data_IF_587627886590
#
_entry.id   IF_587627886590
#
_cell.length_a   1.000
_cell.length_b   1.000
_cell.length_c   1.000
_cell.angle_alpha   90.00
_cell.angle_beta   90.00
_cell.angle_gamma   90.00
#
_symmetry.space_group_name_H-M   'P 1'
#
loop_
_entity.id
_entity.type
_entity.pdbx_description
1 polymer ?
#
# COMPACT_ATOMS: atom_id res chain seq x y z
N UNK A 1 -33.96 1.12 -22.58
CA UNK A 1 -33.52 0.91 -20.93
C UNK A 1 -33.10 -0.63 -21.67
N UNK A 2 -32.18 -0.91 -20.64
CA UNK A 2 -31.54 -2.37 -21.28
C UNK A 2 -32.71 -3.39 -20.06
N UNK A 3 -32.49 -4.51 -20.95
CA UNK A 3 -33.26 -5.53 -20.39
C UNK A 3 -32.80 -6.69 -20.14
N UNK A 4 -31.67 -6.88 -19.30
CA UNK A 4 -31.20 -8.26 -18.76
C UNK A 4 -30.37 -8.27 -17.34
N UNK A 5 -30.65 -9.25 -16.41
CA UNK A 5 -30.45 -9.21 -15.20
C UNK A 5 -28.20 -9.46 -15.33
N UNK A 6 -28.04 -9.53 -16.34
CA UNK A 6 -26.21 -9.85 -16.20
C UNK A 6 -25.63 -7.99 -16.68
N UNK A 7 -26.47 -7.63 -17.61
CA UNK A 7 -25.86 -5.97 -18.00
C UNK A 7 -26.20 -5.02 -16.89
N UNK A 8 -27.09 -5.37 -15.76
CA UNK A 8 -27.08 -4.65 -14.57
C UNK A 8 -26.01 -4.61 -13.54
N UNK A 9 -25.26 -5.88 -14.00
CA UNK A 9 -24.12 -6.10 -12.69
C UNK A 9 -22.67 -5.39 -13.65
N UNK A 10 -22.90 -5.05 -14.81
CA UNK A 10 -21.76 -4.56 -15.63
C UNK A 10 -21.64 -3.19 -15.08
N UNK A 11 -22.69 -2.76 -15.29
CA UNK A 11 -23.40 -1.24 -15.06
C UNK A 11 -23.19 -1.22 -13.67
N UNK A 12 -23.56 -1.63 -12.55
CA UNK A 12 -23.07 -1.94 -11.12
C UNK A 12 -21.34 -1.57 -10.63
N UNK A 13 -20.96 -2.34 -11.63
CA UNK A 13 -19.35 -2.13 -11.84
C UNK A 13 -19.05 -0.45 -12.24
N UNK A 14 -19.49 0.17 -12.89
CA UNK A 14 -19.33 1.27 -13.49
C UNK A 14 -19.66 2.45 -13.14
N UNK A 15 -21.28 2.32 -12.23
CA UNK A 15 -22.04 3.53 -11.47
C UNK A 15 -21.33 3.40 -10.50
N UNK A 16 -20.49 2.54 -9.72
CA UNK A 16 -19.84 3.00 -8.33
C UNK A 16 -18.46 4.05 -8.39
N UNK A 17 -18.08 4.48 -9.42
CA UNK A 17 -17.04 5.25 -10.14
C UNK A 17 -17.80 7.23 -9.74
N UNK A 18 -19.70 7.32 -10.03
CA UNK A 18 -19.42 8.41 -9.70
C UNK A 18 -20.81 8.83 -8.96
N UNK A 19 -20.50 9.62 -8.04
CA UNK A 19 -21.16 10.71 -7.22
C UNK A 19 -22.80 10.22 -5.98
N UNK A 20 -22.05 9.44 -5.26
CA UNK A 20 -22.82 9.92 -3.50
C UNK A 20 -22.45 8.48 -2.95
N UNK A 21 -21.08 9.24 -2.23
CA UNK A 21 -20.81 8.33 -1.14
C UNK A 21 -21.95 8.22 -0.34
N UNK A 22 -22.38 6.66 -0.24
CA UNK A 22 -23.43 6.81 0.80
C UNK A 22 -22.81 7.36 2.46
N UNK A 23 -23.67 8.20 3.14
CA UNK A 23 -23.45 8.30 4.59
C UNK A 23 -22.75 7.25 5.31
N UNK A 24 -21.87 6.96 4.80
CA UNK A 24 -20.94 5.93 5.79
C UNK A 24 -20.77 6.99 7.10
N UNK A 25 -20.82 6.04 8.40
CA UNK A 25 -20.72 6.31 9.17
C UNK A 25 -19.70 7.08 9.76
N UNK A 26 -19.20 8.72 10.19
CA UNK A 26 -18.46 9.12 10.39
C UNK A 26 -17.65 9.03 10.66
N UNK A 27 -16.19 8.86 9.45
CA UNK A 27 -15.24 8.14 9.62
C UNK A 27 -14.70 9.15 10.85
N UNK A 28 -14.03 8.47 12.05
CA UNK A 28 -12.93 8.94 13.59
C UNK A 28 -12.50 9.87 12.67
N UNK A 29 -12.32 10.90 13.70
CA UNK A 29 -11.78 12.45 13.36
C UNK A 29 -10.14 11.86 13.48
N UNK A 30 -9.93 12.62 11.78
CA UNK A 30 -8.33 11.94 11.56
C UNK A 30 -8.38 11.20 10.01
N UNK A 31 -9.74 10.27 9.99
CA UNK A 31 -9.67 9.04 8.90
C UNK A 31 -10.12 10.23 7.46
N UNK A 32 -9.10 9.78 6.20
CA UNK A 32 -9.04 10.27 4.98
C UNK A 32 -10.35 10.21 4.63
N UNK A 33 -11.04 11.00 4.05
CA UNK A 33 -12.62 10.62 3.14
C UNK A 33 -12.73 10.96 1.73
N UNK A 34 -11.90 11.57 1.50
CA UNK A 34 -10.94 11.82 -0.05
C UNK A 34 -10.61 10.47 -0.67
N UNK A 35 -11.44 10.30 -1.89
CA UNK A 35 -10.46 8.94 -2.47
C UNK A 35 -8.87 9.14 -2.59
N UNK A 36 -8.61 10.40 -3.12
CA UNK A 36 -7.11 10.05 -3.44
C UNK A 36 -6.02 9.73 -2.10
N UNK A 37 -6.76 10.61 -0.88
CA UNK A 37 -6.15 10.57 0.48
C UNK A 37 -6.35 8.83 0.88
N UNK A 38 -7.19 8.23 1.19
CA UNK A 38 -7.70 6.55 1.20
C UNK A 38 -6.25 5.99 0.35
N UNK A 39 -6.51 6.31 -1.05
CA UNK A 39 -5.70 5.45 -1.95
C UNK A 39 -4.20 5.90 -1.60
N UNK A 40 -3.77 7.12 -1.22
CA UNK A 40 -2.25 7.04 -0.28
C UNK A 40 -1.83 6.67 1.18
N UNK A 41 -2.78 6.57 1.74
CA UNK A 41 -2.88 5.89 2.95
C UNK A 41 -2.59 4.22 2.66
N UNK A 42 -3.77 4.05 1.79
CA UNK A 42 -2.88 1.88 1.35
C UNK A 42 -1.59 1.95 0.64
N UNK A 43 -1.33 3.17 -0.01
CA UNK A 43 0.33 3.03 -0.92
C UNK A 43 1.19 3.63 0.64
N UNK A 44 1.08 4.19 1.47
CA UNK A 44 2.18 4.16 2.76
C UNK A 44 1.84 3.02 3.79
N UNK A 45 0.66 2.05 3.47
CA UNK A 45 0.70 1.21 4.75
C UNK A 45 1.39 0.18 4.23
N UNK A 46 1.22 0.25 2.88
CA UNK A 46 2.02 -1.19 1.80
C UNK A 46 3.47 -1.00 2.11
N UNK A 47 3.97 0.06 1.96
CA UNK A 47 5.65 0.67 2.21
C UNK A 47 5.97 0.42 3.56
N UNK A 48 5.40 0.69 4.51
CA UNK A 48 5.53 0.65 5.99
C UNK A 48 5.57 -1.01 6.16
N UNK A 49 4.69 -2.14 5.23
CA UNK A 49 5.01 -3.10 5.59
C UNK A 49 6.42 -4.27 5.40
N UNK A 50 6.43 -3.30 3.96
CA UNK A 50 7.24 -3.87 3.21
C UNK A 50 9.17 -3.54 4.11
N UNK A 51 9.01 -2.45 4.41
CA UNK A 51 10.25 -1.77 4.94
C UNK A 51 10.26 -2.82 6.25
N UNK A 52 9.11 -2.97 7.18
CA UNK A 52 9.17 -4.10 8.22
C UNK A 52 9.94 -5.20 7.79
N UNK A 53 9.39 -5.78 6.82
CA UNK A 53 10.11 -7.49 6.28
C UNK A 53 11.46 -6.88 6.15
N UNK A 54 12.03 -5.66 5.44
CA UNK A 54 13.45 -5.79 5.06
C UNK A 54 14.34 -5.61 6.19
N UNK A 55 13.69 -4.72 7.51
CA UNK A 55 14.64 -4.92 8.99
C UNK A 55 14.66 -6.83 9.46
N UNK A 56 13.59 -7.70 9.14
CA UNK A 56 13.96 -8.92 9.67
C UNK A 56 15.03 -9.23 9.00
N UNK A 57 14.98 -9.29 7.63
CA UNK A 57 15.56 -9.86 6.59
C UNK A 57 17.44 -9.57 7.18
N UNK A 58 17.30 -8.20 6.95
CA UNK A 58 18.92 -7.48 6.89
C UNK A 58 19.54 -7.28 8.63
N UNK A 59 20.71 -8.28 9.10
CA UNK A 59 21.27 -8.07 9.75
C UNK A 59 21.25 -6.64 10.54
N UNK A 60 21.39 -6.47 11.95
CA UNK A 60 21.50 -4.86 12.29
C UNK A 60 20.91 -3.38 12.12
N UNK A 61 19.68 -3.81 10.92
CA UNK A 61 19.00 -3.14 10.12
C UNK A 61 18.33 -1.98 11.36
N UNK A 62 17.66 -2.60 12.23
CA UNK A 62 17.37 -2.11 13.39
C UNK A 62 17.62 -1.04 14.35
N UNK A 63 19.60 -0.91 14.21
CA UNK A 63 19.76 0.23 14.40
C UNK A 63 19.95 1.39 13.65
N UNK A 64 19.23 1.38 12.15
CA UNK A 64 19.06 2.78 11.26
C UNK A 64 18.31 3.50 11.61
N UNK A 65 18.25 4.89 11.84
CA UNK A 65 17.22 5.35 11.94
C UNK A 65 17.07 6.74 11.03
N UNK A 66 17.60 5.97 9.79
CA UNK A 66 17.31 6.92 8.63
C UNK A 66 16.94 5.51 7.71
N UNK A 67 16.15 5.69 6.49
CA UNK A 67 15.11 5.49 5.83
C UNK A 67 16.95 4.91 4.71
N UNK A 68 17.50 6.17 4.16
CA UNK A 68 18.06 6.09 3.33
C UNK A 68 19.54 5.32 3.38
N UNK A 69 20.10 5.73 4.47
CA UNK A 69 20.88 4.13 4.96
C UNK A 69 20.90 3.22 5.09
N UNK A 70 19.34 3.04 5.45
CA UNK A 70 18.41 1.18 5.69
C UNK A 70 19.08 0.71 4.49
N UNK A 71 18.21 1.63 3.44
CA UNK A 71 18.34 1.17 2.07
C UNK A 71 19.69 0.59 1.36
N UNK A 72 20.68 1.44 1.75
CA UNK A 72 21.86 1.34 1.69
C UNK A 72 22.89 0.41 2.34
N UNK A 73 22.23 -0.37 3.12
CA UNK A 73 23.10 -1.46 4.28
C UNK A 73 21.91 -2.80 3.26
N UNK A 74 20.62 -2.54 3.29
CA UNK A 74 20.40 -3.38 2.37
C UNK A 74 20.95 -3.96 1.05
N UNK A 75 21.01 -2.74 -0.20
CA UNK A 75 21.63 -3.70 -0.84
C UNK A 75 22.88 -4.10 -0.87
N UNK A 76 24.08 -3.26 0.45
CA UNK A 76 25.28 -3.86 0.10
C UNK A 76 25.51 -5.50 0.86
N UNK A 77 24.02 -5.90 2.00
CA UNK A 77 24.10 -6.76 2.12
C UNK A 77 23.41 -7.98 1.44
N UNK A 78 22.63 -7.49 0.01
CA UNK A 78 22.47 -8.28 -0.99
C UNK A 78 23.70 -9.04 -1.54
N UNK A 79 24.67 -7.96 -1.99
CA UNK A 79 25.95 -7.96 -3.03
C UNK A 79 26.87 -8.85 -2.38
N UNK A 80 26.81 -8.72 -1.06
CA UNK A 80 28.04 -9.99 -0.24
C UNK A 80 26.80 -11.22 -0.09
N UNK A 81 25.99 -11.36 -0.21
CA UNK A 81 24.94 -12.74 -0.45
C UNK A 81 25.32 -13.44 -1.68
N UNK A 82 25.17 -12.27 -2.53
CA UNK A 82 25.28 -12.95 -4.26
C UNK A 82 26.86 -13.20 -4.49
N UNK A 83 27.99 -12.93 -3.52
CA UNK A 83 29.79 -13.03 -3.92
C UNK A 83 29.91 -14.48 -2.99
N UNK A 84 29.09 -14.68 -2.08
CA UNK A 84 29.04 -16.15 -1.56
C UNK A 84 28.41 -17.04 -1.96
N UNK A 85 27.41 -17.08 -2.81
CA UNK A 85 26.56 -18.22 -4.11
C UNK A 85 27.35 -18.30 -5.07
N UNK A 86 28.39 -17.17 -5.79
CA UNK A 86 29.30 -17.45 -6.83
C UNK A 86 30.72 -18.76 -6.16
#
# INVERSE_FOLDING_TARGET
MPNTSSEMAAMENFLHFSDSVPMKIRAKRGCATHPRSIAERVRRTKISERMRKLQDLVPNMDKQTNTADMLDLAVDYIKDLQKQAE
#
